data_IF_250966981704
#
_entry.id   IF_250966981704
#
_cell.length_a   1.000
_cell.length_b   1.000
_cell.length_c   1.000
_cell.angle_alpha   90.00
_cell.angle_beta   90.00
_cell.angle_gamma   90.00
#
_symmetry.space_group_name_H-M   'P 1'
#
loop_
_entity.id
_entity.type
_entity.pdbx_description
1 polymer ?
#
# COMPACT_ATOMS: atom_id res chain seq x y z
N UNK A 1 26.78 -7.67 6.06
CA UNK A 1 27.48 -7.12 6.64
C UNK A 1 26.63 -7.41 8.40
N UNK A 2 25.20 -6.43 8.23
CA UNK A 2 24.48 -6.75 9.64
C UNK A 2 24.10 -8.21 10.14
N UNK A 3 23.89 -9.13 9.50
CA UNK A 3 23.48 -10.71 10.48
C UNK A 3 24.91 -10.98 10.93
N UNK A 4 26.77 -10.88 10.42
CA UNK A 4 27.74 -10.98 10.58
C UNK A 4 28.39 -10.49 11.64
N UNK A 5 28.05 -8.93 11.99
CA UNK A 5 28.30 -8.13 12.42
C UNK A 5 27.16 -6.84 13.07
N UNK A 6 25.80 -7.44 13.67
CA UNK A 6 25.08 -6.44 13.84
C UNK A 6 25.66 -5.55 14.92
N UNK A 7 24.82 -4.24 14.67
CA UNK A 7 25.04 -3.35 15.87
C UNK A 7 24.99 -3.42 16.97
N UNK A 8 23.90 -4.29 17.31
CA UNK A 8 23.19 -4.81 18.53
C UNK A 8 22.40 -6.21 18.52
N UNK A 9 21.95 -6.51 19.52
CA UNK A 9 20.83 -7.45 19.25
C UNK A 9 19.84 -7.48 19.51
N UNK A 10 18.99 -8.24 18.26
CA UNK A 10 17.59 -7.10 18.50
C UNK A 10 16.80 -7.66 20.01
N UNK A 11 16.97 -8.65 20.53
CA UNK A 11 16.40 -9.34 21.62
C UNK A 11 16.70 -8.46 22.89
N UNK A 12 17.24 -7.34 23.02
CA UNK A 12 17.58 -6.59 24.14
C UNK A 12 16.85 -5.04 23.84
N UNK A 13 16.25 -5.26 22.51
CA UNK A 13 15.42 -3.70 22.43
C UNK A 13 14.09 -4.26 22.80
N UNK A 14 13.26 -3.95 23.63
CA UNK A 14 11.53 -4.15 23.81
C UNK A 14 10.77 -3.23 22.51
N UNK A 15 9.55 -4.30 22.31
CA UNK A 15 9.09 -3.37 21.25
C UNK A 15 8.57 -2.09 21.47
N UNK A 16 8.70 -1.32 20.81
CA UNK A 16 7.69 0.19 21.03
C UNK A 16 6.39 0.61 20.60
N UNK A 17 5.75 0.97 21.45
CA UNK A 17 4.17 1.83 21.11
C UNK A 17 3.55 0.36 20.30
N UNK A 18 2.70 1.04 19.37
CA UNK A 18 1.50 -0.42 18.88
C UNK A 18 2.17 -1.70 18.88
N UNK A 19 3.57 -2.00 18.01
CA UNK A 19 4.53 -3.15 18.11
C UNK A 19 4.47 -3.97 19.28
N UNK A 20 4.00 -3.49 20.23
CA UNK A 20 4.49 -3.93 22.00
C UNK A 20 2.81 -4.75 22.62
N UNK A 21 2.08 -4.71 21.35
CA UNK A 21 0.66 -5.04 21.54
C UNK A 21 0.09 -5.67 20.26
N UNK A 22 1.02 -5.55 19.49
CA UNK A 22 -0.25 -6.10 18.10
C UNK A 22 0.68 -5.87 16.87
N UNK A 23 2.04 -6.86 16.64
CA UNK A 23 3.01 -6.52 15.95
C UNK A 23 2.48 -6.86 14.41
N UNK A 24 1.33 -8.02 14.29
CA UNK A 24 1.12 -8.26 13.19
C UNK A 24 0.02 -7.34 12.63
N UNK A 25 -0.58 -6.51 12.85
CA UNK A 25 -1.46 -5.39 12.51
C UNK A 25 -0.90 -4.06 12.83
N UNK A 26 0.41 -3.81 13.63
CA UNK A 26 0.98 -2.47 13.05
C UNK A 26 1.67 -2.81 12.03
N UNK A 27 2.43 -3.99 11.75
CA UNK A 27 2.80 -3.98 10.52
C UNK A 27 2.42 -4.20 9.05
N UNK A 28 0.91 -4.90 9.09
CA UNK A 28 0.03 -5.00 8.46
C UNK A 28 -0.05 -3.79 7.72
N UNK A 29 -0.57 -2.38 9.09
CA UNK A 29 -0.80 -0.91 8.36
C UNK A 29 0.03 -0.57 7.76
N UNK A 30 1.45 -0.56 8.34
CA UNK A 30 2.33 0.03 8.35
C UNK A 30 2.71 -0.28 6.26
N UNK A 31 2.72 -1.54 6.07
CA UNK A 31 2.35 -1.74 4.72
C UNK A 31 1.90 -1.31 4.37
N UNK A 32 0.57 0.02 4.15
CA UNK A 32 0.05 0.39 3.63
C UNK A 32 0.79 1.79 2.91
N UNK A 33 1.99 2.05 3.79
CA UNK A 33 2.70 3.41 3.34
C UNK A 33 3.92 2.79 1.76
N UNK A 34 3.47 1.45 1.68
CA UNK A 34 4.52 0.46 0.81
C UNK A 34 4.04 1.11 -0.49
N UNK A 35 3.05 1.33 -0.60
CA UNK A 35 1.94 1.96 -1.90
C UNK A 35 1.34 0.90 -2.40
N UNK A 36 2.01 -0.61 -2.67
CA UNK A 36 2.02 -1.89 -3.49
C UNK A 36 0.68 -2.16 -3.95
N UNK A 37 -0.52 -2.22 -2.74
CA UNK A 37 -1.80 -2.99 -2.79
C UNK A 37 -2.22 -1.83 -3.71
N UNK A 38 -2.17 -0.46 -3.89
CA UNK A 38 -3.10 0.39 -4.50
C UNK A 38 -2.28 0.63 -5.88
N UNK A 39 -0.97 0.54 -5.94
CA UNK A 39 -0.45 0.89 -7.37
C UNK A 39 -0.90 -0.55 -8.41
N UNK A 40 -0.94 -2.03 -7.70
CA UNK A 40 -1.26 -2.76 -8.50
C UNK A 40 -2.40 -2.51 -9.30
N UNK A 41 -3.21 -1.32 -8.53
CA UNK A 41 -4.60 -1.66 -9.31
C UNK A 41 -4.27 -0.38 -10.91
N UNK A 42 -3.42 0.28 -10.16
CA UNK A 42 -3.31 1.13 -11.20
C UNK A 42 -2.31 0.70 -12.67
N UNK A 43 -1.38 -0.23 -12.48
CA UNK A 43 -0.31 -0.45 -12.91
C UNK A 43 -0.75 -2.05 -13.90
N UNK A 44 -1.62 -2.69 -12.99
CA UNK A 44 -1.90 -4.25 -13.17
C UNK A 44 -2.34 -4.46 -14.69
N UNK A 45 -3.01 -3.69 -15.60
CA UNK A 45 -3.54 -3.51 -16.82
C UNK A 45 -2.02 -3.48 -18.02
N UNK A 46 -0.89 -2.61 -17.46
CA UNK A 46 0.12 -2.33 -18.36
C UNK A 46 1.06 -3.52 -18.01
N UNK A 47 1.29 -4.02 -16.53
CA UNK A 47 1.45 -5.59 -16.63
C UNK A 47 0.96 -6.60 -17.47
N UNK A 48 -0.28 -6.55 -17.20
CA UNK A 48 -1.10 -7.92 -18.43
C UNK A 48 -0.85 -7.52 -20.09
N UNK A 49 -0.72 -5.80 -20.71
CA UNK A 49 -0.59 -5.84 -21.78
C UNK A 49 1.03 -6.02 -22.28
N UNK A 50 2.02 -5.73 -21.26
CA UNK A 50 3.61 -5.87 -21.41
C UNK A 50 3.70 -7.71 -21.96
N UNK A 51 3.16 -8.25 -20.61
CA UNK A 51 3.05 -9.38 -20.76
C UNK A 51 2.59 -10.65 -22.21
N UNK A 52 1.24 -9.72 -22.23
CA UNK A 52 1.10 -10.04 -23.95
C UNK A 52 1.08 -10.09 -25.08
N UNK A 53 2.51 -9.01 -25.34
CA UNK A 53 3.24 -8.24 -25.92
C UNK A 53 4.41 -8.92 -26.11
N UNK A 54 4.93 -9.80 -25.41
CA UNK A 54 6.09 -10.96 -25.17
C UNK A 54 5.30 -12.38 -25.56
N UNK A 55 3.94 -12.05 -26.28
CA UNK A 55 4.07 -13.43 -27.12
C UNK A 55 2.75 -14.57 -26.55
N UNK A 56 2.39 -14.05 -24.85
CA UNK A 56 1.46 -14.96 -24.13
C UNK A 56 0.14 -14.55 -24.63
N UNK A 57 -0.58 -15.25 -25.76
CA UNK A 57 -1.94 -15.21 -26.03
C UNK A 57 -3.19 -15.70 -25.42
N UNK A 58 -2.52 -16.82 -24.87
CA UNK A 58 -3.40 -17.72 -23.90
C UNK A 58 -3.55 -16.86 -22.59
N UNK A 59 -5.12 -16.79 -22.45
CA UNK A 59 -5.81 -16.16 -20.89
C UNK A 59 -5.25 -16.82 -19.50
N UNK A 60 -5.29 -18.47 -19.63
CA UNK A 60 -4.65 -19.17 -18.66
C UNK A 60 -2.91 -19.37 -18.51
N UNK A 61 -2.37 -19.42 -19.76
CA UNK A 61 -0.83 -19.07 -19.53
C UNK A 61 -0.24 -17.47 -19.03
N UNK A 62 -1.30 -16.79 -19.22
CA UNK A 62 -0.94 -15.17 -18.85
C UNK A 62 -1.26 -15.38 -17.47
N UNK A 63 -2.08 -15.84 -17.02
CA UNK A 63 -2.25 -15.75 -15.28
C UNK A 63 -1.40 -16.41 -14.53
N UNK A 64 -1.01 -17.58 -15.15
CA UNK A 64 0.08 -18.42 -14.32
C UNK A 64 1.47 -17.71 -14.43
N UNK A 65 1.49 -17.14 -15.71
CA UNK A 65 2.93 -16.19 -15.91
C UNK A 65 2.94 -15.36 -14.82
N UNK A 66 1.99 -14.29 -14.72
CA UNK A 66 2.17 -13.43 -13.74
C UNK A 66 2.07 -13.52 -12.45
N UNK A 67 1.15 -14.91 -12.17
CA UNK A 67 1.25 -15.51 -10.64
C UNK A 67 2.29 -16.10 -10.82
N UNK A 68 3.03 -16.77 -11.36
CA UNK A 68 4.94 -17.23 -11.12
C UNK A 68 5.56 -15.92 -10.70
N UNK A 69 5.73 -15.14 -11.90
CA UNK A 69 6.92 -13.76 -11.46
C UNK A 69 6.42 -13.26 -10.42
N UNK A 70 5.20 -12.94 -10.09
CA UNK A 70 4.78 -12.15 -8.87
C UNK A 70 5.17 -13.18 -7.66
N UNK A 71 5.04 -14.41 -7.68
CA UNK A 71 5.20 -14.81 -6.46
C UNK A 71 7.06 -14.76 -5.91
N UNK A 72 7.49 -14.80 -7.03
CA UNK A 72 9.33 -15.00 -6.95
C UNK A 72 9.67 -13.59 -6.61
N UNK A 73 8.70 -12.60 -7.06
CA UNK A 73 8.81 -11.00 -6.97
C UNK A 73 8.79 -10.82 -5.72
N UNK A 74 7.30 -11.16 -4.98
CA UNK A 74 7.10 -11.10 -3.89
C UNK A 74 7.89 -11.75 -2.50
N UNK A 75 8.14 -12.96 -3.17
CA UNK A 75 9.30 -14.06 -2.17
C UNK A 75 10.71 -12.78 -1.74
N UNK A 76 11.07 -12.33 -2.97
CA UNK A 76 12.49 -11.95 -2.97
C UNK A 76 12.14 -10.22 -1.82
N UNK A 77 11.18 -9.45 -1.98
CA UNK A 77 11.04 -8.40 -1.44
C UNK A 77 10.39 -9.08 0.27
N UNK A 78 9.71 -9.68 0.12
CA UNK A 78 9.47 -10.08 1.83
C UNK A 78 10.83 -10.48 2.68
N UNK A 79 11.91 -10.82 1.64
CA UNK A 79 13.22 -11.55 1.96
C UNK A 79 14.11 -10.09 2.76
N UNK A 80 13.85 -9.30 1.81
CA UNK A 80 14.54 -7.53 1.65
C UNK A 80 14.16 -7.07 2.63
N UNK A 81 12.45 -6.99 3.04
CA UNK A 81 11.91 -6.45 4.22
C UNK A 81 12.08 -6.88 5.51
N UNK A 82 12.21 -8.26 5.72
CA UNK A 82 12.64 -8.41 6.61
C UNK A 82 14.33 -8.46 7.09
N UNK A 83 15.15 -8.26 6.18
CA UNK A 83 16.40 -8.02 6.47
C UNK A 83 16.45 -6.95 6.88
N UNK A 84 15.65 -5.60 6.50
CA UNK A 84 15.82 -3.84 6.81
C UNK A 84 15.33 -4.13 7.90
N UNK A 85 13.97 -4.96 8.26
CA UNK A 85 13.79 -4.68 9.69
C UNK A 85 14.71 -5.34 10.19
N UNK A 86 15.17 -6.14 10.39
CA UNK A 86 16.50 -7.08 11.37
C UNK A 86 17.60 -5.61 11.55
N UNK A 87 18.13 -5.17 9.94
CA UNK A 87 19.26 -3.67 10.64
C UNK A 87 18.51 -2.56 11.42
N UNK A 88 17.03 -2.45 11.03
CA UNK A 88 16.68 -1.67 12.27
C UNK A 88 16.57 -1.69 13.43
N UNK A 89 15.69 -2.92 13.83
CA UNK A 89 16.07 -3.22 15.40
C UNK A 89 17.95 -3.26 15.81
N UNK A 90 18.09 -4.16 15.09
CA UNK A 90 19.68 -3.85 15.67
C UNK A 90 20.16 -2.31 15.62
N UNK A 91 19.95 -1.65 14.54
CA UNK A 91 20.54 0.08 14.87
C UNK A 91 20.67 0.52 15.99
N UNK A 92 19.02 0.01 17.21
CA UNK A 92 18.78 0.49 18.17
C UNK A 92 19.90 0.39 19.51
N UNK A 93 20.85 -0.60 18.83
CA UNK A 93 22.28 -1.12 20.13
C UNK A 93 23.08 0.30 19.64
N UNK A 94 23.42 1.55 18.77
CA UNK A 94 24.02 2.75 18.64
C UNK A 94 23.37 3.89 18.45
N UNK A 95 22.22 3.98 17.97
CA UNK A 95 20.96 4.66 17.51
C UNK A 95 19.92 4.83 18.21
N UNK A 96 19.44 6.02 18.59
CA UNK A 96 18.23 6.27 19.15
C UNK A 96 17.04 5.93 17.96
N UNK A 97 15.48 5.43 18.13
CA UNK A 97 14.78 5.71 17.35
C UNK A 97 14.92 7.04 15.93
N UNK A 98 15.33 6.74 15.14
CA UNK A 98 15.20 7.59 13.86
C UNK A 98 13.36 7.86 13.45
N UNK A 99 13.16 9.24 13.02
CA UNK A 99 11.82 9.64 12.83
C UNK A 99 11.30 9.50 11.77
N UNK A 100 12.12 8.60 10.62
CA UNK A 100 11.60 7.81 9.45
C UNK A 100 12.39 6.76 8.96
N UNK A 101 12.34 6.06 7.88
CA UNK A 101 13.51 5.17 7.57
C UNK A 101 14.54 5.95 6.55
N UNK A 102 14.39 6.92 5.91
CA UNK A 102 15.68 7.28 5.45
C UNK A 102 16.50 7.30 6.23
N UNK A 103 15.83 8.73 7.19
CA UNK A 103 16.99 8.64 8.28
C UNK A 103 18.30 7.57 9.12
N UNK A 104 17.01 6.39 9.21
CA UNK A 104 17.46 5.58 9.66
C UNK A 104 18.65 4.39 8.71
N UNK A 105 18.14 4.45 7.21
CA UNK A 105 18.74 3.99 6.28
C UNK A 105 20.58 4.81 5.99
N UNK A 106 20.63 5.83 6.33
CA UNK A 106 21.67 7.02 6.47
C UNK A 106 22.21 7.07 7.53
N UNK A 107 22.03 6.69 8.62
CA UNK A 107 22.77 6.15 9.62
C UNK A 107 23.31 4.78 9.49
N UNK A 108 22.07 4.04 9.14
CA UNK A 108 22.86 2.65 9.10
C UNK A 108 24.64 2.35 7.85
N UNK A 109 23.87 2.78 7.12
CA UNK A 109 24.96 2.80 5.78
C UNK A 109 25.80 3.71 6.27
N UNK A 110 26.31 4.93 6.67
CA UNK A 110 27.13 5.50 7.10
C UNK A 110 27.96 4.77 8.39
N UNK A 111 27.07 3.67 9.47
CA UNK A 111 27.63 3.28 10.12
C UNK A 111 29.05 1.76 9.50
N UNK A 112 28.02 1.29 8.65
CA UNK A 112 28.66 0.10 7.75
C UNK A 112 29.90 0.42 6.92
N UNK A 113 29.56 1.48 6.32
CA UNK A 113 30.56 1.96 5.30
C UNK A 113 31.23 3.13 5.19
N UNK A 114 31.41 3.77 6.32
CA UNK A 114 31.71 5.63 6.48
C UNK A 114 31.19 6.26 5.63
N UNK A 115 31.62 7.48 5.43
CA UNK A 115 31.18 8.37 4.05
C UNK A 115 31.21 8.07 2.61
N UNK A 116 31.74 6.65 2.40
CA UNK A 116 31.16 5.87 1.13
C UNK A 116 29.99 5.58 0.95
N UNK A 117 29.89 5.22 2.48
CA UNK A 117 28.41 4.47 2.52
C UNK A 117 26.98 5.36 1.81
N UNK A 118 27.66 6.55 2.28
CA UNK A 118 26.09 7.68 1.66
C UNK A 118 26.17 7.63 0.25
N UNK A 119 26.95 7.85 -0.39
CA UNK A 119 27.19 8.03 -1.76
C UNK A 119 26.60 6.57 -2.72
N UNK A 120 27.04 5.53 -2.21
CA UNK A 120 26.87 4.14 -2.29
C UNK A 120 25.27 3.95 -2.17
N UNK A 121 24.13 4.51 -1.07
CA UNK A 121 23.12 4.57 -1.16
C UNK A 121 22.28 5.33 -1.61
N UNK A 122 22.90 6.35 -1.98
CA UNK A 122 21.88 7.60 -3.23
C UNK A 122 22.29 7.17 -4.42
N UNK A 123 23.11 6.08 -4.58
CA UNK A 123 22.84 5.89 -5.79
C UNK A 123 22.13 4.56 -6.00
N UNK A 124 21.89 3.76 -5.45
CA UNK A 124 21.24 2.47 -4.97
C UNK A 124 19.48 3.33 -4.64
N UNK A 125 19.08 4.21 -4.13
CA UNK A 125 18.19 4.96 -4.12
C UNK A 125 17.86 5.91 -5.43
N UNK A 126 18.68 6.35 -5.86
CA UNK A 126 18.32 7.34 -7.45
C UNK A 126 17.73 5.95 -7.75
N UNK A 127 18.57 4.59 -8.53
CA UNK A 127 17.82 3.90 -9.71
C UNK A 127 17.23 2.64 -9.08
N UNK A 128 16.47 2.83 -7.84
CA UNK A 128 15.38 2.54 -7.17
C UNK A 128 14.27 3.16 -7.28
N UNK A 129 14.44 4.53 -6.75
CA UNK A 129 12.88 5.13 -7.26
C UNK A 129 12.90 5.59 -8.82
N UNK A 130 13.64 6.18 -9.42
CA UNK A 130 13.68 6.11 -10.88
C UNK A 130 12.82 5.18 -11.50
N UNK A 131 13.21 3.77 -11.58
CA UNK A 131 12.38 2.75 -12.23
C UNK A 131 10.90 2.82 -11.58
N UNK A 132 11.10 3.16 -10.12
CA UNK A 132 9.24 2.79 -9.74
C UNK A 132 8.54 4.88 -10.07
N UNK A 133 9.50 5.23 -10.17
CA UNK A 133 8.72 7.15 -10.58
C UNK A 133 8.36 6.67 -12.01
N UNK A 134 8.96 6.10 -13.10
CA UNK A 134 8.88 5.99 -14.81
C UNK A 134 7.60 4.75 -14.48
N UNK A 135 7.20 3.86 -13.99
CA UNK A 135 6.29 3.15 -14.11
C UNK A 135 5.01 3.93 -13.73
N UNK A 136 5.45 4.31 -12.41
CA UNK A 136 3.75 4.85 -11.58
C UNK A 136 3.32 6.28 -12.87
N UNK A 137 4.25 6.98 -13.02
CA UNK A 137 4.01 8.22 -14.04
C UNK A 137 3.35 7.64 -15.27
N UNK A 138 3.93 6.94 -15.66
CA UNK A 138 3.46 6.32 -17.36
C UNK A 138 2.40 5.51 -17.30
N UNK A 139 1.90 4.58 -16.16
CA UNK A 139 0.65 4.24 -15.83
C UNK A 139 -0.06 4.75 -15.39
N UNK A 140 -0.26 5.75 -14.66
CA UNK A 140 -1.30 7.14 -14.62
C UNK A 140 -1.47 7.60 -15.52
N UNK A 141 -0.91 8.01 -16.37
CA UNK A 141 -1.06 8.79 -18.12
C UNK A 141 -1.64 7.90 -18.87
N UNK A 142 -1.33 6.71 -19.08
CA UNK A 142 -2.26 5.72 -19.62
C UNK A 142 -3.82 5.64 -19.39
N UNK A 143 -3.66 5.29 -17.89
CA UNK A 143 -5.22 4.77 -17.23
C UNK A 143 -6.09 6.11 -17.22
N UNK A 144 -5.38 7.99 -16.80
CA UNK A 144 -6.26 9.07 -17.46
C UNK A 144 -6.61 8.98 -18.64
N UNK A 145 -5.75 8.75 -19.71
CA UNK A 145 -6.07 9.09 -21.18
C UNK A 145 -7.58 7.79 -21.81
N UNK A 146 -6.82 6.51 -21.15
CA UNK A 146 -8.16 5.75 -21.33
C UNK A 146 -9.52 5.68 -20.71
N UNK A 147 -9.28 6.23 -19.47
CA UNK A 147 -10.50 6.36 -18.53
C UNK A 147 -11.31 7.95 -18.89
N UNK A 148 -10.75 8.87 -19.41
CA UNK A 148 -11.11 10.83 -19.83
C UNK A 148 -10.59 10.39 -21.28
N UNK A 149 -11.42 10.41 -22.65
CA UNK A 149 -10.69 10.47 -23.72
C UNK A 149 -10.36 12.08 -24.04
N UNK A 150 -10.24 13.14 -23.51
CA UNK A 150 -10.34 14.24 -23.53
C UNK A 150 -8.71 14.91 -22.81
N UNK A 151 -8.61 13.81 -22.04
CA UNK A 151 -6.52 13.92 -21.90
C UNK A 151 -5.95 13.11 -22.93
N UNK A 152 -5.00 13.70 -23.59
CA UNK A 152 -3.57 13.39 -23.97
C UNK A 152 -3.21 12.83 -22.93
N UNK A 153 -1.86 11.74 -23.18
CA UNK A 153 -1.12 11.07 -22.57
C UNK A 153 0.44 12.34 -22.27
N UNK A 154 0.78 12.56 -22.92
CA UNK A 154 1.92 13.56 -22.56
C UNK A 154 1.80 15.02 -21.56
N UNK A 155 0.49 16.02 -22.11
CA UNK A 155 0.06 16.71 -21.04
C UNK A 155 0.07 16.11 -19.16
N UNK A 156 -0.98 14.41 -19.22
CA UNK A 156 -0.84 14.20 -17.94
C UNK A 156 -0.17 13.51 -17.36
N UNK A 157 1.09 13.08 -18.39
CA UNK A 157 2.49 12.58 -17.51
C UNK A 157 3.32 13.56 -17.16
N UNK A 158 3.51 14.92 -17.94
CA UNK A 158 4.08 16.47 -17.18
C UNK A 158 3.58 16.46 -16.20
N UNK A 159 2.00 16.69 -16.26
CA UNK A 159 1.30 16.87 -14.78
C UNK A 159 1.84 15.79 -14.05
N UNK A 160 1.66 14.62 -14.60
CA UNK A 160 2.38 13.91 -13.66
C UNK A 160 3.79 14.04 -12.60
N UNK A 161 4.72 13.91 -13.27
CA UNK A 161 6.31 14.47 -13.27
C UNK A 161 6.21 15.55 -12.50
N UNK A 162 5.94 16.95 -12.88
CA UNK A 162 6.23 17.95 -12.68
C UNK A 162 5.50 18.28 -11.16
N UNK A 163 4.59 17.62 -10.50
CA UNK A 163 3.28 17.59 -9.35
C UNK A 163 4.50 16.74 -8.33
N UNK A 164 4.64 15.48 -8.74
CA UNK A 164 5.68 14.36 -8.13
C UNK A 164 6.80 15.15 -7.79
N UNK A 165 7.82 15.93 -8.62
CA UNK A 165 8.81 16.46 -8.09
C UNK A 165 8.73 17.74 -7.51
N UNK A 166 7.35 19.00 -7.41
CA UNK A 166 6.67 19.06 -6.42
C UNK A 166 6.78 18.82 -4.98
N UNK A 167 6.03 17.89 -4.89
CA UNK A 167 5.99 17.15 -3.55
C UNK A 167 6.96 16.52 -3.24
N UNK A 168 7.86 15.92 -4.23
CA UNK A 168 9.01 15.17 -3.25
C UNK A 168 9.97 16.19 -2.62
N UNK A 169 10.05 17.87 -2.75
CA UNK A 169 10.64 18.62 -1.54
C UNK A 169 10.08 18.95 -0.41
N UNK A 170 8.88 18.50 0.06
CA UNK A 170 8.23 18.57 0.92
C UNK A 170 9.03 17.99 2.25
N UNK A 171 10.49 16.66 1.75
CA UNK A 171 10.52 15.97 3.22
C UNK A 171 9.58 14.68 3.19
N UNK A 172 10.38 13.62 3.61
CA UNK A 172 9.69 12.21 3.71
C UNK A 172 8.49 12.08 4.68
N UNK A 173 8.74 12.76 5.86
CA UNK A 173 8.27 12.85 7.26
C UNK A 173 6.62 13.60 6.98
N UNK A 174 6.65 14.75 6.45
CA UNK A 174 5.63 15.44 5.59
C UNK A 174 4.51 14.59 5.00
N UNK A 175 5.76 14.31 3.52
CA UNK A 175 5.01 13.32 2.82
C UNK A 175 4.15 12.19 2.77
N UNK A 176 4.80 11.47 4.09
CA UNK A 176 4.05 10.64 4.75
C UNK A 176 2.54 10.98 5.25
N UNK A 177 3.26 12.15 6.31
CA UNK A 177 1.52 12.63 6.73
C UNK A 177 0.46 13.09 6.03
N UNK A 178 1.15 13.68 4.41
CA UNK A 178 0.03 14.29 3.69
C UNK A 178 -0.56 13.25 3.23
N UNK A 179 -0.15 12.20 3.05
CA UNK A 179 -0.83 10.75 2.05
C UNK A 179 -1.45 9.91 2.91
N UNK A 180 -0.77 9.55 4.19
CA UNK A 180 -1.48 9.12 5.13
C UNK A 180 -3.11 8.66 5.35
N UNK A 181 -3.86 10.35 5.13
CA UNK A 181 -5.43 10.21 5.51
C UNK A 181 -5.91 9.96 3.70
N UNK A 182 -5.74 9.73 2.94
CA UNK A 182 -5.57 9.12 1.48
C UNK A 182 -5.78 7.72 1.33
N UNK A 183 -4.49 6.89 2.10
CA UNK A 183 -4.10 5.97 1.84
C UNK A 183 -5.09 4.59 2.73
N UNK A 184 -5.56 5.82 4.52
CA UNK A 184 -6.26 4.74 4.70
C UNK A 184 -8.21 4.88 4.32
N UNK A 185 -8.09 5.81 3.40
CA UNK A 185 -9.72 5.49 1.95
C UNK A 185 -9.53 4.52 1.62
N UNK A 186 -8.50 4.53 0.78
CA UNK A 186 -7.72 3.69 -0.70
C UNK A 186 -7.39 2.33 -0.63
N UNK A 187 -7.04 1.91 0.63
CA UNK A 187 -6.81 1.09 1.06
C UNK A 187 -7.48 -0.12 1.11
N UNK A 188 -9.04 -0.18 2.00
CA UNK A 188 -9.76 -0.68 2.65
C UNK A 188 -10.56 -1.06 0.78
N UNK A 189 -10.98 -0.01 0.25
CA UNK A 189 -11.26 -0.78 -1.01
C UNK A 189 -10.25 -1.34 -1.89
N UNK A 190 -8.90 -0.93 -2.26
CA UNK A 190 -8.13 -1.84 -2.70
C UNK A 190 -8.12 -2.97 -2.42
N UNK A 191 -7.83 -3.46 -1.21
CA UNK A 191 -7.50 -4.72 -0.79
C UNK A 191 -8.99 -5.52 -1.15
N UNK A 192 -9.83 -5.55 -0.32
CA UNK A 192 -11.62 -5.67 -0.86
C UNK A 192 -11.39 -6.34 -2.11
N UNK A 193 -11.39 -5.13 -3.38
CA UNK A 193 -11.65 -5.46 -4.84
C UNK A 193 -10.33 -6.24 -5.55
N UNK A 194 -8.99 -6.43 -4.43
CA UNK A 194 -8.23 -7.57 -4.83
C UNK A 194 -8.94 -8.97 -4.08
N UNK A 195 -9.27 -9.14 -3.49
CA UNK A 195 -9.48 -9.96 -2.51
C UNK A 195 -11.07 -10.81 -3.57
N UNK A 196 -12.18 -10.01 -3.55
CA UNK A 196 -13.13 -10.31 -4.46
C UNK A 196 -12.51 -10.64 -5.93
N UNK A 197 -11.74 -9.93 -6.56
CA UNK A 197 -11.00 -10.42 -7.91
C UNK A 197 -10.44 -11.90 -7.82
N UNK A 198 -10.07 -12.16 -6.76
CA UNK A 198 -9.69 -13.52 -6.69
C UNK A 198 -10.47 -14.91 -6.26
N UNK A 199 -11.33 -14.86 -5.50
CA UNK A 199 -12.45 -15.54 -5.46
C UNK A 199 -13.75 -15.34 -6.53
N UNK A 200 -13.45 -14.55 -7.53
CA UNK A 200 -14.71 -14.64 -8.65
C UNK A 200 -14.87 -15.29 -9.46
N UNK A 201 -13.94 -16.30 -9.88
CA UNK A 201 -14.38 -17.60 -10.50
C UNK A 201 -15.47 -18.48 -9.87
N UNK A 202 -15.43 -18.40 -8.34
CA UNK A 202 -16.30 -19.21 -7.23
C UNK A 202 -17.35 -18.36 -7.08
N UNK A 203 -17.95 -17.18 -7.47
CA UNK A 203 -18.98 -16.39 -7.56
C UNK A 203 -19.90 -16.32 -8.42
N UNK A 204 -21.43 -16.75 -8.17
CA UNK A 204 -21.91 -16.74 -9.28
C UNK A 204 -22.41 -15.27 -9.68
N UNK A 205 -22.53 -14.60 -9.07
CA UNK A 205 -22.63 -12.43 -9.28
C UNK A 205 -21.80 -11.77 -8.41
N UNK A 206 -20.72 -11.75 -9.01
CA UNK A 206 -19.60 -10.93 -8.49
C UNK A 206 -20.24 -9.40 -8.70
N UNK A 207 -20.35 -9.00 -9.53
CA UNK A 207 -21.05 -7.66 -9.20
C UNK A 207 -21.96 -7.00 -8.42
N UNK A 208 -22.75 -8.14 -7.71
CA UNK A 208 -23.54 -7.63 -6.28
C UNK A 208 -22.42 -7.69 -5.47
N UNK A 209 -21.81 -8.68 -5.34
CA UNK A 209 -20.82 -8.65 -3.78
C UNK A 209 -19.65 -7.24 -4.20
N UNK A 210 -19.58 -7.18 -5.23
CA UNK A 210 -18.31 -5.66 -5.54
C UNK A 210 -19.17 -4.55 -4.82
N UNK A 211 -20.39 -4.52 -5.52
CA UNK A 211 -21.20 -3.19 -5.03
C UNK A 211 -21.37 -2.95 -3.12
N UNK A 212 -22.07 -4.62 -3.06
CA UNK A 212 -22.49 -4.42 -1.42
C UNK A 212 -21.16 -4.59 -0.55
N UNK A 213 -19.81 -4.82 -0.98
CA UNK A 213 -18.41 -4.44 -0.04
C UNK A 213 -18.07 -3.53 -0.31
N UNK A 214 -18.45 -2.70 -1.17
CA UNK A 214 -17.91 -1.21 -1.51
C UNK A 214 -18.97 -0.65 -1.10
N UNK A 215 -20.17 -0.25 -0.99
CA UNK A 215 -21.08 0.44 0.10
C UNK A 215 -20.44 0.68 1.22
N UNK A 216 -20.52 -1.00 1.66
CA UNK A 216 -20.77 -1.15 3.77
C UNK A 216 -18.91 -0.69 3.74
N UNK A 217 -17.75 -1.02 3.13
CA UNK A 217 -16.38 -0.36 3.64
C UNK A 217 -16.75 1.59 3.32
N UNK A 218 -17.39 1.88 2.74
CA UNK A 218 -17.31 3.61 2.34
C UNK A 218 -17.50 4.34 3.16
N UNK A 219 -18.34 3.83 4.26
CA UNK A 219 -18.56 5.10 5.37
C UNK A 219 -17.36 4.84 6.43
N UNK A 220 -16.44 3.74 6.94
CA UNK A 220 -15.87 3.82 8.25
C UNK A 220 -14.49 3.75 7.05
N UNK A 221 -14.33 3.64 5.73
CA UNK A 221 -13.12 3.86 5.21
C UNK A 221 -12.73 5.58 5.02
N UNK A 222 -14.04 5.74 4.70
CA UNK A 222 -13.41 7.75 4.76
C UNK A 222 -13.42 7.89 6.29
N UNK A 223 -14.60 7.72 6.95
CA UNK A 223 -13.78 8.29 8.50
C UNK A 223 -12.77 7.99 8.66
N UNK A 224 -12.13 6.70 8.60
CA UNK A 224 -10.55 6.33 8.79
C UNK A 224 -9.56 7.50 8.38
N UNK A 225 -9.99 7.73 7.30
CA UNK A 225 -9.56 9.00 6.53
C UNK A 225 -9.34 10.35 6.96
N UNK A 226 -10.46 10.82 7.51
CA UNK A 226 -10.92 11.99 8.08
C UNK A 226 -9.90 11.74 9.79
N UNK A 227 -10.20 11.27 10.50
CA UNK A 227 -9.66 10.76 11.94
C UNK A 227 -8.08 10.76 11.47
N UNK A 228 -7.42 10.11 10.87
CA UNK A 228 -5.98 10.34 10.58
C UNK A 228 -5.57 12.08 10.28
N UNK A 229 -6.52 12.45 10.19
CA UNK A 229 -5.62 14.05 10.14
C UNK A 229 -5.89 14.83 11.70
N UNK A 230 -4.72 15.13 11.88
CA UNK A 230 -4.34 15.97 13.49
C UNK A 230 -5.17 17.32 13.67
N UNK A 231 -4.93 17.56 12.48
CA UNK A 231 -5.46 19.32 12.71
C UNK A 231 -6.91 19.14 13.04
N UNK A 232 -7.66 18.60 12.49
CA UNK A 232 -9.16 17.93 12.22
C UNK A 232 -9.74 17.24 13.93
N UNK A 233 -8.55 16.84 14.70
CA UNK A 233 -9.11 16.26 16.16
C UNK A 233 -9.51 17.75 17.11
N UNK A 234 -8.90 18.78 16.71
CA UNK A 234 -9.55 20.00 17.82
C UNK A 234 -10.28 20.86 17.33
N UNK A 235 -10.92 20.33 16.09
CA UNK A 235 -11.42 21.17 15.65
C UNK A 235 -13.09 20.85 16.75
N UNK A 236 -14.06 21.35 17.31
CA UNK A 236 -15.47 21.26 17.60
C UNK A 236 -16.18 20.44 16.98
N UNK A 237 -16.57 20.56 15.52
CA UNK A 237 -17.37 19.91 14.63
C UNK A 237 -16.78 18.79 14.35
N UNK A 238 -15.83 18.18 14.14
CA UNK A 238 -15.30 16.99 14.38
C UNK A 238 -15.39 16.25 15.06
N UNK A 239 -15.59 16.67 16.85
CA UNK A 239 -15.22 15.87 17.65
C UNK A 239 -16.08 14.75 17.92
N UNK A 240 -17.27 14.49 17.22
CA UNK A 240 -18.19 13.18 17.12
C UNK A 240 -17.75 12.37 16.16
N UNK A 241 -17.17 12.38 15.02
CA UNK A 241 -16.51 11.19 14.35
C UNK A 241 -15.03 10.73 15.14
N UNK A 242 -14.55 11.28 15.77
CA UNK A 242 -13.28 10.73 17.09
C UNK A 242 -13.92 10.16 17.75
N UNK A 243 -15.51 10.53 18.17
CA UNK A 243 -15.81 9.01 19.12
C UNK A 243 -16.41 8.56 18.51
N UNK A 244 -17.24 8.18 17.26
CA UNK A 244 -17.57 7.13 15.97
C UNK A 244 -16.10 6.21 15.81
N UNK A 245 -15.27 6.95 15.74
CA UNK A 245 -14.22 6.06 15.72
C UNK A 245 -13.66 5.17 16.34
N UNK A 246 -13.59 5.81 17.64
CA UNK A 246 -12.88 4.76 18.87
C UNK A 246 -14.08 3.25 19.38
N UNK A 247 -15.48 3.63 19.10
CA UNK A 247 -16.75 2.83 18.92
C UNK A 247 -16.79 2.11 18.35
N UNK A 248 -15.54 2.09 17.04
CA UNK A 248 -15.03 0.83 15.77
C UNK A 248 -14.50 -0.16 16.30
N UNK A 249 -14.82 -1.67 16.00
CA UNK A 249 -13.89 -2.38 16.46
C UNK A 249 -12.81 -2.53 15.62
N UNK A 250 -11.45 -2.63 15.89
CA UNK A 250 -10.15 -3.00 15.10
C UNK A 250 -9.91 -1.14 14.64
N UNK A 251 -11.06 -0.22 14.82
CA UNK A 251 -9.87 1.67 14.44
C UNK A 251 -8.70 1.50 15.28
N UNK A 252 -8.90 0.88 16.30
CA UNK A 252 -7.30 1.54 17.11
C UNK A 252 -6.01 1.26 16.14
N UNK A 253 -5.98 0.17 15.11
CA UNK A 253 -5.15 -0.55 14.25
C UNK A 253 -5.02 0.13 13.40
N UNK A 254 -5.79 1.21 12.98
CA UNK A 254 -6.43 1.90 11.68
C UNK A 254 -7.06 0.54 10.40
N UNK A 255 -8.13 -0.12 10.83
CA UNK A 255 -8.47 -1.39 10.39
C UNK A 255 -10.51 -1.12 10.72
N UNK A 256 -10.55 -0.21 10.81
CA UNK A 256 -12.16 0.11 11.55
C UNK A 256 -12.89 -0.55 10.39
N UNK A 257 -12.63 -0.60 9.32
CA UNK A 257 -13.57 -0.77 7.98
C UNK A 257 -13.53 -2.51 7.86
N UNK A 258 -12.92 -3.36 8.14
CA UNK A 258 -12.67 -4.96 8.16
C UNK A 258 -14.01 -5.47 8.99
N UNK A 259 -14.58 -5.29 9.56
CA UNK A 259 -16.04 -5.99 10.46
C UNK A 259 -16.76 -5.71 9.18
N UNK A 260 -16.69 -4.00 8.76
CA UNK A 260 -17.89 -3.64 7.33
C UNK A 260 -17.53 -4.36 5.79
N UNK A 261 -16.47 -4.86 6.20
CA UNK A 261 -16.66 -5.18 4.93
C UNK A 261 -16.77 -6.61 4.73
N UNK A 262 -16.63 -7.40 5.64
CA UNK A 262 -16.72 -8.85 6.16
C UNK A 262 -18.76 -9.08 5.85
N UNK A 263 -19.22 -8.10 6.67
CA UNK A 263 -20.54 -7.78 6.47
C UNK A 263 -21.36 -7.85 5.16
N UNK A 264 -20.53 -6.36 4.46
CA UNK A 264 -20.96 -5.93 2.82
C UNK A 264 -20.92 -7.54 2.53
N UNK A 265 -19.70 -8.05 2.54
CA UNK A 265 -19.37 -9.47 1.46
C UNK A 265 -20.57 -10.35 2.03
N UNK A 266 -20.51 -10.80 2.96
CA UNK A 266 -21.93 -12.13 3.52
C UNK A 266 -22.98 -11.86 2.96
N UNK A 267 -23.53 -10.08 3.09
CA UNK A 267 -24.60 -9.65 2.05
C UNK A 267 -24.61 -9.90 1.25
N UNK A 268 -23.70 -9.54 0.20
CA UNK A 268 -23.80 -9.30 -1.09
C UNK A 268 -23.79 -11.20 -1.49
N UNK A 269 -23.08 -11.99 -0.56
CA UNK A 269 -23.22 -13.51 -0.59
C UNK A 269 -24.68 -13.98 -0.35
N UNK A 270 -25.25 -13.74 0.48
CA UNK A 270 -26.64 -14.09 0.09
C UNK A 270 -27.21 -13.20 -1.21
N UNK A 271 -27.27 -12.41 -1.34
CA UNK A 271 -27.97 -11.85 -2.63
C UNK A 271 -27.89 -12.10 -3.84
N UNK A 272 -26.38 -12.76 -4.15
CA UNK A 272 -26.21 -13.60 -5.10
C UNK A 272 -26.73 -14.77 -5.28
N UNK A 273 -26.64 -15.35 -4.09
CA UNK A 273 -27.94 -17.09 -4.22
C UNK A 273 -28.93 -17.06 -4.23
N UNK A 274 -29.92 -16.09 -3.72
CA UNK A 274 -31.19 -15.66 -3.58
C UNK A 274 -31.75 -15.47 -5.11
N UNK A 275 -31.26 -14.55 -5.90
CA UNK A 275 -31.53 -14.52 -7.12
C UNK A 275 -31.11 -15.34 -7.84
N UNK A 276 -31.84 -15.83 -9.17
CA UNK A 276 -31.99 -16.34 -10.35
C UNK A 276 -30.84 -15.98 -11.33
N UNK A 277 -30.38 -16.96 -12.02
CA UNK A 277 -28.75 -16.59 -12.43
C UNK A 277 -28.65 -15.37 -13.64
N UNK A 278 -28.47 -14.29 -13.34
CA UNK A 278 -28.10 -13.76 -14.77
C UNK A 278 -26.94 -14.18 -15.29
N UNK A 279 -27.93 -14.25 -16.84
CA UNK A 279 -26.90 -14.89 -17.70
C UNK A 279 -26.18 -13.02 -18.34
N UNK A 280 -24.86 -13.13 -18.32
CA UNK A 280 -24.34 -11.91 -18.83
C UNK A 280 -23.42 -12.59 -19.89
N UNK A 281 -23.73 -11.78 -21.91
CA UNK A 281 -22.32 -12.29 -22.44
C UNK A 281 -21.02 -11.39 -22.30
#
# INVERSE_FOLDING_TARGET
MSIVKPMGSPHFYHPMGEYAHSPLLSGFVEGYNTLDGAGSIAFGIVVVETVRDLGVKSPKQLAISIGKAGLIGGLMMAVVYVLLSYMGATSLGQFRPSANGGIALVQIATHYFGGYGNILLSLIVIVACLKTAIAMSSAFADTMSDIFPKFKYLPVLIFAVVMSALLATMGLTEMIRFVMPVLMIVYPFSICLILISLIKPLLRRPRIVYQMTTWWIAIPAILSGITTIPELAHAPVFSWLFKLNHILPMAQYGMGWVLFALIGFAIGLILSVKQAPQSFK
#
